data_IF_300658514867
#
_entry.id   IF_300658514867
#
_cell.length_a   1.000
_cell.length_b   1.000
_cell.length_c   1.000
_cell.angle_alpha   90.00
_cell.angle_beta   90.00
_cell.angle_gamma   90.00
#
_symmetry.space_group_name_H-M   'P 1'
#
loop_
_entity.id
_entity.type
_entity.pdbx_description
1 polymer ?
#
# COMPACT_ATOMS: atom_id res chain seq x y z
N UNK A 1 -16.75 13.63 4.98
CA UNK A 1 -17.49 14.18 3.85
C UNK A 1 -17.06 13.89 2.36
N UNK A 2 -16.17 13.17 2.37
CA UNK A 2 -15.75 12.83 0.63
C UNK A 2 -16.06 11.51 0.67
N UNK A 3 -16.68 10.45 1.36
CA UNK A 3 -17.53 9.18 1.31
C UNK A 3 -19.24 9.02 0.77
N UNK A 4 -19.13 10.86 0.65
CA UNK A 4 -21.18 10.36 0.20
C UNK A 4 -21.23 10.83 -1.04
N UNK A 5 -20.45 11.09 -2.17
CA UNK A 5 -20.47 11.70 -3.30
C UNK A 5 -20.56 10.15 -4.33
N UNK A 6 -19.81 9.51 -3.84
CA UNK A 6 -19.50 7.65 -4.45
C UNK A 6 -20.61 7.06 -4.52
N UNK A 7 -21.83 7.28 -3.34
CA UNK A 7 -22.93 6.56 -3.42
C UNK A 7 -23.93 7.21 -4.28
N UNK A 8 -24.04 8.62 -4.12
CA UNK A 8 -24.79 9.62 -5.35
C UNK A 8 -24.54 9.14 -6.45
N UNK A 9 -23.43 8.37 -7.50
CA UNK A 9 -22.85 8.36 -8.82
C UNK A 9 -23.54 6.80 -9.31
N UNK A 10 -23.82 5.62 -7.98
CA UNK A 10 -24.09 4.42 -8.35
C UNK A 10 -25.44 4.25 -8.32
N UNK A 11 -26.30 5.78 -7.40
CA UNK A 11 -28.05 5.22 -7.28
C UNK A 11 -28.39 5.92 -8.81
N UNK A 12 -27.32 7.25 -9.64
CA UNK A 12 -27.89 7.80 -10.74
C UNK A 12 -27.24 6.92 -11.94
N UNK A 13 -27.01 5.73 -12.21
CA UNK A 13 -26.42 4.75 -12.57
C UNK A 13 -27.52 3.88 -13.00
N UNK A 14 -28.46 3.07 -11.89
CA UNK A 14 -29.18 2.35 -11.95
C UNK A 14 -30.93 2.81 -11.98
N UNK A 15 -30.99 4.14 -12.12
CA UNK A 15 -32.47 4.56 -12.43
C UNK A 15 -32.68 4.54 -14.07
N UNK A 16 -31.56 4.96 -14.73
CA UNK A 16 -31.77 4.91 -16.38
C UNK A 16 -31.89 3.96 -16.81
N UNK A 17 -31.87 2.32 -16.56
CA UNK A 17 -32.00 1.11 -16.82
C UNK A 17 -33.69 0.35 -16.58
N UNK A 18 -34.54 0.98 -15.62
CA UNK A 18 -35.61 0.52 -15.01
C UNK A 18 -36.78 1.38 -15.45
N UNK A 19 -36.68 1.97 -16.92
CA UNK A 19 -38.11 2.93 -17.88
C UNK A 19 -38.13 2.70 -19.12
N UNK A 20 -38.54 0.92 -19.39
CA UNK A 20 -38.98 0.78 -20.17
C UNK A 20 -40.07 0.57 -19.87
N UNK A 21 -41.06 1.64 -19.79
CA UNK A 21 -42.49 1.63 -20.10
C UNK A 21 -43.04 0.65 -21.56
N UNK A 22 -43.44 -0.33 -21.09
CA UNK A 22 -44.30 -1.23 -22.17
C UNK A 22 -46.15 -0.16 -22.38
N UNK A 23 -45.91 0.66 -23.13
CA UNK A 23 -47.28 0.43 -24.06
C UNK A 23 -47.75 -0.01 -24.52
N UNK A 24 -48.97 -0.91 -23.84
CA UNK A 24 -50.08 -1.72 -24.07
C UNK A 24 -50.96 -1.30 -25.29
N UNK A 25 -50.27 -1.15 -26.71
CA UNK A 25 -51.47 -0.24 -27.81
C UNK A 25 -52.38 -1.55 -28.00
N UNK A 26 -54.18 -1.78 -27.08
CA UNK A 26 -55.03 -2.30 -27.19
C UNK A 26 -55.68 -1.68 -28.55
N UNK A 27 -55.57 -1.87 -29.54
CA UNK A 27 -55.93 -1.61 -30.84
C UNK A 27 -55.63 -2.70 -32.13
N UNK A 28 -56.99 -3.16 -32.44
CA UNK A 28 -56.58 -4.22 -33.85
C UNK A 28 -56.01 -5.64 -33.64
N UNK A 29 -57.16 -6.63 -33.40
CA UNK A 29 -57.40 -7.79 -33.83
C UNK A 29 -56.48 -8.72 -34.27
N UNK A 30 -55.82 -8.73 -33.01
CA UNK A 30 -54.42 -9.59 -33.03
C UNK A 30 -54.33 -11.15 -32.44
N UNK A 31 -54.71 -12.46 -33.46
CA UNK A 31 -54.32 -13.77 -33.15
C UNK A 31 -54.02 -14.11 -31.79
N UNK A 32 -54.12 -14.57 -30.92
CA UNK A 32 -53.69 -14.95 -29.75
C UNK A 32 -52.40 -15.88 -30.18
N UNK A 33 -50.84 -15.39 -30.38
CA UNK A 33 -50.00 -16.68 -30.46
C UNK A 33 -50.13 -16.81 -28.94
N UNK A 34 -50.24 -17.99 -29.40
CA UNK A 34 -49.81 -19.23 -28.06
C UNK A 34 -48.12 -18.86 -28.09
N UNK A 35 -48.04 -18.74 -26.65
CA UNK A 35 -45.94 -18.68 -26.19
C UNK A 35 -46.00 -19.88 -26.39
N UNK A 36 -44.86 -20.07 -27.31
CA UNK A 36 -43.79 -21.64 -27.00
C UNK A 36 -43.14 -21.70 -25.74
N UNK A 37 -42.76 -22.67 -25.74
CA UNK A 37 -42.24 -22.90 -24.53
C UNK A 37 -40.20 -22.54 -24.50
N UNK A 38 -40.41 -22.13 -25.57
CA UNK A 38 -39.21 -21.02 -25.83
C UNK A 38 -39.20 -19.80 -25.12
N UNK A 39 -40.43 -19.22 -25.81
CA UNK A 39 -40.69 -17.91 -24.73
C UNK A 39 -41.21 -17.90 -23.44
N UNK A 40 -41.62 -18.98 -23.12
CA UNK A 40 -41.59 -19.23 -20.91
C UNK A 40 -40.24 -19.20 -20.86
N UNK A 41 -39.36 -20.01 -21.24
CA UNK A 41 -38.12 -19.70 -20.90
C UNK A 41 -37.03 -19.03 -21.28
N UNK A 42 -37.26 -17.74 -22.06
CA UNK A 42 -36.76 -16.62 -22.24
C UNK A 42 -37.23 -15.87 -21.12
N UNK A 43 -38.54 -15.32 -20.68
CA UNK A 43 -39.38 -14.61 -19.95
C UNK A 43 -38.66 -15.20 -18.24
N UNK A 44 -39.12 -16.71 -18.27
CA UNK A 44 -38.15 -16.43 -16.70
C UNK A 44 -36.61 -16.55 -17.00
N UNK A 45 -35.98 -16.33 -17.74
CA UNK A 45 -34.40 -15.73 -18.17
C UNK A 45 -34.19 -14.34 -17.73
N UNK A 46 -35.72 -13.47 -17.87
CA UNK A 46 -35.31 -12.49 -17.72
C UNK A 46 -35.69 -12.09 -16.64
N UNK A 47 -36.78 -12.32 -15.98
CA UNK A 47 -37.02 -12.55 -14.57
C UNK A 47 -35.93 -12.87 -13.64
N UNK A 48 -35.38 -13.90 -13.96
CA UNK A 48 -34.19 -14.61 -12.87
C UNK A 48 -33.07 -13.02 -13.24
N UNK A 49 -32.72 -12.91 -14.42
CA UNK A 49 -31.94 -11.55 -14.57
C UNK A 49 -31.89 -10.34 -13.62
N UNK A 50 -33.79 -10.22 -13.24
CA UNK A 50 -33.74 -8.74 -12.76
C UNK A 50 -33.98 -8.86 -11.20
N UNK A 51 -34.25 -10.11 -10.79
CA UNK A 51 -34.37 -10.70 -9.67
C UNK A 51 -32.72 -10.73 -8.60
N UNK A 52 -32.20 -11.24 -9.61
CA UNK A 52 -30.57 -11.19 -9.36
C UNK A 52 -29.88 -9.41 -9.44
N UNK A 53 -30.53 -8.50 -10.02
CA UNK A 53 -29.46 -7.71 -10.32
C UNK A 53 -30.31 -7.05 -9.33
N UNK A 54 -31.36 -6.78 -8.59
CA UNK A 54 -31.98 -6.46 -7.28
C UNK A 54 -31.35 -6.82 -5.78
N UNK A 55 -31.09 -8.33 -5.82
CA UNK A 55 -30.29 -8.57 -4.45
C UNK A 55 -28.50 -7.99 -5.22
N UNK A 56 -28.01 -8.28 -6.13
CA UNK A 56 -26.42 -7.44 -6.23
C UNK A 56 -26.46 -5.95 -5.33
N UNK A 57 -27.60 -4.94 -6.22
CA UNK A 57 -27.59 -3.70 -5.65
C UNK A 57 -28.07 -3.94 -4.22
N UNK A 58 -28.83 -4.97 -3.71
CA UNK A 58 -29.24 -4.96 -2.03
C UNK A 58 -28.04 -5.44 -1.05
N UNK A 59 -26.91 -6.39 -1.85
CA UNK A 59 -25.64 -6.91 -1.44
C UNK A 59 -24.64 -6.05 -1.16
N UNK A 60 -24.93 -4.83 -2.51
CA UNK A 60 -24.03 -3.76 -2.59
C UNK A 60 -23.93 -2.74 -1.50
N UNK A 61 -25.35 -2.39 -1.11
CA UNK A 61 -25.86 -1.47 0.10
C UNK A 61 -25.20 -2.01 1.07
N UNK A 62 -25.73 -3.52 1.72
CA UNK A 62 -24.94 -3.94 3.09
C UNK A 62 -23.97 -3.57 3.00
N UNK A 63 -23.21 -4.51 1.89
CA UNK A 63 -21.19 -4.17 2.15
C UNK A 63 -21.18 -2.86 2.23
N UNK A 64 -21.69 -1.79 1.71
CA UNK A 64 -20.97 -0.27 1.97
C UNK A 64 -21.71 0.11 3.09
N UNK A 65 -22.92 -0.25 3.89
CA UNK A 65 -23.26 -0.02 5.19
C UNK A 65 -22.12 -0.73 6.04
N UNK A 66 -22.02 -2.19 5.99
CA UNK A 66 -20.87 -2.82 6.90
C UNK A 66 -19.45 -2.27 7.00
N UNK A 67 -19.36 -1.63 5.90
CA UNK A 67 -17.88 -0.71 5.82
C UNK A 67 -17.92 0.57 6.65
N UNK A 68 -19.17 1.32 6.56
CA UNK A 68 -19.36 2.18 7.28
C UNK A 68 -19.43 2.04 8.86
N UNK A 69 -19.68 1.00 9.51
CA UNK A 69 -19.68 0.28 10.43
C UNK A 69 -18.38 -0.07 11.03
N UNK A 70 -17.38 -0.28 10.35
CA UNK A 70 -15.99 -0.78 10.62
C UNK A 70 -16.51 -2.61 10.21
N UNK A 71 -17.34 -2.97 10.47
CA UNK A 71 -17.58 -4.21 10.16
C UNK A 71 -17.04 -5.32 8.82
N UNK A 72 -15.71 -5.24 8.74
CA UNK A 72 -15.29 -5.76 7.53
C UNK A 72 -15.52 -7.34 7.03
N UNK A 73 -15.43 -8.47 8.20
CA UNK A 73 -16.39 -9.52 7.95
C UNK A 73 -17.24 -9.40 7.37
N UNK A 74 -18.28 -8.55 7.53
CA UNK A 74 -19.64 -8.73 6.94
C UNK A 74 -19.75 -7.73 5.58
N UNK A 75 -18.98 -6.96 5.40
CA UNK A 75 -18.59 -6.23 4.14
C UNK A 75 -18.26 -7.57 3.51
N UNK A 76 -17.13 -7.97 3.47
CA UNK A 76 -16.24 -8.83 2.87
C UNK A 76 -17.56 -10.34 2.18
N UNK A 77 -18.38 -10.84 3.28
CA UNK A 77 -19.27 -11.66 2.94
C UNK A 77 -19.99 -11.14 1.76
N UNK A 78 -20.79 -9.44 1.88
CA UNK A 78 -21.76 -9.57 0.90
C UNK A 78 -21.28 -8.59 -0.12
N UNK A 79 -19.88 -8.12 -0.50
CA UNK A 79 -19.09 -8.34 -1.80
C UNK A 79 -19.02 -9.24 -2.45
N UNK A 80 -18.39 -10.25 -1.43
CA UNK A 80 -18.39 -12.07 -2.34
C UNK A 80 -19.82 -12.82 -2.62
N UNK A 81 -20.83 -12.40 -1.74
CA UNK A 81 -22.41 -12.58 -2.36
C UNK A 81 -22.66 -12.12 -3.77
N UNK A 82 -22.30 -10.61 -3.78
CA UNK A 82 -22.45 -9.44 -4.71
C UNK A 82 -21.65 -10.11 -6.26
N UNK A 83 -20.57 -10.65 -6.13
CA UNK A 83 -19.89 -10.82 -7.47
C UNK A 83 -20.21 -12.66 -7.45
N UNK A 84 -20.95 -13.45 -7.19
CA UNK A 84 -21.54 -14.39 -7.39
C UNK A 84 -22.90 -14.47 -8.17
N UNK A 85 -23.81 -13.76 -7.63
CA UNK A 85 -24.73 -12.77 -8.37
C UNK A 85 -24.39 -12.13 -9.96
N UNK A 86 -23.63 -11.64 -10.02
CA UNK A 86 -23.45 -11.06 -11.13
C UNK A 86 -21.48 -10.48 -11.58
N UNK A 87 -21.04 -11.77 -11.35
CA UNK A 87 -19.83 -11.66 -11.77
C UNK A 87 -18.94 -11.34 -12.94
N UNK A 88 -19.60 -10.41 -13.97
CA UNK A 88 -19.30 -9.44 -15.06
C UNK A 88 -19.89 -7.93 -14.99
N UNK A 89 -20.18 -7.67 -14.15
CA UNK A 89 -21.00 -6.58 -13.97
C UNK A 89 -19.64 -5.33 -14.27
N UNK A 90 -20.37 -4.65 -14.81
CA UNK A 90 -19.17 -3.50 -14.93
C UNK A 90 -18.71 -2.83 -13.96
N UNK A 91 -19.49 -2.31 -12.87
CA UNK A 91 -18.86 -2.06 -11.81
C UNK A 91 -18.14 -2.60 -10.71
N UNK A 92 -18.19 -4.27 -10.80
CA UNK A 92 -17.11 -4.99 -10.05
C UNK A 92 -15.93 -4.67 -9.58
N UNK A 93 -15.00 -3.82 -10.47
CA UNK A 93 -14.13 -3.22 -9.97
C UNK A 93 -13.92 -2.59 -8.53
N UNK A 94 -15.29 -1.71 -8.29
CA UNK A 94 -15.34 -1.47 -7.04
C UNK A 94 -15.28 -2.42 -5.97
N UNK A 95 -15.90 -3.62 -6.18
CA UNK A 95 -16.31 -4.63 -4.96
C UNK A 95 -14.45 -4.95 -5.38
N UNK A 96 -13.94 -5.44 -6.49
CA UNK A 96 -12.69 -6.15 -6.18
C UNK A 96 -11.55 -5.02 -5.33
N UNK A 97 -11.78 -3.82 -5.74
CA UNK A 97 -10.82 -2.73 -4.47
C UNK A 97 -10.99 -2.74 -3.58
N UNK A 98 -12.49 -2.55 -2.76
CA UNK A 98 -12.67 -2.69 -1.51
C UNK A 98 -12.10 -3.95 -0.83
N UNK A 99 -12.44 -5.45 -1.49
CA UNK A 99 -11.89 -6.69 -1.43
C UNK A 99 -10.24 -6.85 -0.80
N UNK A 100 -9.81 -5.76 -1.60
CA UNK A 100 -8.09 -5.67 -1.82
C UNK A 100 -7.76 -5.38 -0.35
N UNK A 101 -8.56 -3.98 -0.10
CA UNK A 101 -8.07 -3.24 0.85
C UNK A 101 -8.75 -4.03 2.23
N UNK A 102 -10.08 -4.82 2.25
CA UNK A 102 -10.22 -5.77 3.33
C UNK A 102 -9.01 -6.75 3.75
N UNK A 103 -8.40 -7.48 2.39
CA UNK A 103 -7.89 -8.54 2.54
C UNK A 103 -6.21 -7.78 3.08
N UNK A 104 -5.99 -6.23 2.27
CA UNK A 104 -4.73 -5.75 2.99
C UNK A 104 -4.96 -5.51 4.91
N UNK A 105 -5.83 -4.90 5.27
CA UNK A 105 -6.12 -4.83 7.17
C UNK A 105 -6.21 -6.15 7.54
N UNK A 106 -6.44 -7.60 6.53
CA UNK A 106 -6.71 -8.51 7.43
C UNK A 106 -4.61 -9.29 7.30
N UNK A 107 -3.91 -8.80 6.90
CA UNK A 107 -2.37 -9.41 7.06
C UNK A 107 -2.64 -10.56 5.28
N UNK A 108 -4.11 -10.54 4.67
CA UNK A 108 -3.53 -11.85 3.26
C UNK A 108 -3.06 -10.88 2.02
N UNK A 109 -1.98 -10.78 1.60
CA UNK A 109 -1.05 -10.01 0.79
C UNK A 109 -1.58 -10.03 -0.38
N UNK A 110 -1.38 -11.83 -0.32
CA UNK A 110 -1.51 -12.40 -1.56
C UNK A 110 -3.14 -12.49 -2.11
N UNK A 111 -3.96 -12.24 -1.80
CA UNK A 111 -5.33 -12.47 -1.89
C UNK A 111 -5.62 -10.93 -1.88
N UNK A 112 -5.08 -9.41 -1.37
CA UNK A 112 -5.59 -7.85 -1.81
C UNK A 112 -4.65 -8.08 -3.18
N UNK A 113 -3.12 -8.49 -3.45
CA UNK A 113 -2.72 -8.57 -5.18
C UNK A 113 -3.61 -9.26 -5.98
N UNK A 114 -4.43 -10.46 -5.49
CA UNK A 114 -5.35 -10.48 -6.91
C UNK A 114 -6.68 -10.00 -6.86
N UNK A 115 -6.94 -9.16 -5.76
CA UNK A 115 -7.99 -8.40 -6.30
C UNK A 115 -7.75 -7.28 -6.33
N UNK A 116 -6.71 -6.49 -6.34
CA UNK A 116 -6.56 -5.49 -7.12
C UNK A 116 -6.03 -5.52 -8.42
N UNK A 117 -5.45 -6.87 -8.81
CA UNK A 117 -4.73 -6.99 -9.83
C UNK A 117 -6.35 -7.24 -10.72
N UNK A 118 -7.36 -7.75 -10.43
CA UNK A 118 -8.84 -8.07 -11.10
C UNK A 118 -9.64 -6.78 -11.00
N UNK A 119 -9.18 -6.14 -10.03
CA UNK A 119 -9.88 -4.55 -10.39
C UNK A 119 -9.39 -3.68 -11.33
N UNK A 120 -7.67 -3.64 -11.78
CA UNK A 120 -7.31 -3.20 -12.51
C UNK A 120 -7.18 -3.65 -14.04
N UNK A 121 -7.44 -5.12 -14.56
CA UNK A 121 -7.76 -5.59 -15.18
C UNK A 121 -9.48 -5.40 -15.79
N UNK A 122 -9.93 -4.85 -15.12
CA UNK A 122 -11.63 -4.34 -15.36
C UNK A 122 -11.49 -2.58 -15.78
N UNK A 123 -10.55 -2.39 -14.85
CA UNK A 123 -10.54 -0.65 -15.01
C UNK A 123 -9.02 -0.02 -14.98
N UNK A 124 -8.34 -0.01 -15.99
CA UNK A 124 -6.61 0.52 -15.88
C UNK A 124 -6.51 1.42 -15.62
N UNK A 125 -7.21 2.63 -15.58
CA UNK A 125 -7.04 3.90 -14.74
C UNK A 125 -7.24 4.47 -13.35
N UNK A 126 -7.47 3.60 -12.35
CA UNK A 126 -7.47 3.34 -11.29
C UNK A 126 -5.86 3.15 -10.49
N UNK A 127 -6.02 4.69 -10.36
CA UNK A 127 -4.59 4.99 -9.85
C UNK A 127 -4.27 4.84 -8.53
N UNK A 128 -5.44 5.24 -7.44
CA UNK A 128 -4.97 4.38 -6.11
C UNK A 128 -5.19 3.51 -5.78
N UNK A 129 -5.96 2.35 -6.86
CA UNK A 129 -5.61 0.90 -7.13
C UNK A 129 -4.25 0.73 -7.51
N UNK A 130 -3.61 0.91 -8.35
CA UNK A 130 -2.56 1.03 -8.56
C UNK A 130 -1.46 0.90 -7.69
N UNK A 131 -1.59 2.39 -6.86
CA UNK A 131 -0.70 2.24 -5.95
C UNK A 131 -0.88 1.55 -4.43
N UNK A 132 -1.72 1.24 -4.52
CA UNK A 132 -2.46 0.09 -3.12
C UNK A 132 -1.42 -1.21 -3.71
N UNK A 133 -1.51 -1.67 -4.57
CA UNK A 133 -1.25 -2.73 -5.06
C UNK A 133 0.71 -2.75 -5.42
N UNK A 134 0.97 -1.84 -5.89
CA UNK A 134 2.68 -1.46 -5.76
C UNK A 134 2.85 -2.02 -4.13
N UNK A 135 1.96 -1.06 -3.17
CA UNK A 135 2.70 -1.31 -1.97
C UNK A 135 3.04 -2.75 -1.51
N UNK A 136 1.49 -3.52 -1.57
CA UNK A 136 1.24 -4.61 -1.42
C UNK A 136 2.72 -5.76 -2.09
N UNK A 137 2.79 -5.60 -3.41
CA UNK A 137 3.59 -5.93 -4.31
C UNK A 137 5.00 -6.23 -3.47
N UNK A 138 5.58 -4.99 -3.01
CA UNK A 138 6.62 -4.56 -2.15
C UNK A 138 6.58 -5.40 -0.73
N UNK A 139 5.87 -5.30 -0.16
CA UNK A 139 5.97 -6.27 0.75
C UNK A 139 6.12 -7.64 0.53
N UNK A 140 5.24 -8.54 -0.47
CA UNK A 140 5.31 -9.46 -1.31
C UNK A 140 6.73 -9.94 -1.70
N UNK A 141 7.61 -8.86 -1.87
CA UNK A 141 8.99 -8.80 -2.54
C UNK A 141 9.08 -9.33 -3.82
N UNK A 142 7.43 -8.89 -4.47
CA UNK A 142 7.38 -8.82 -6.21
C UNK A 142 7.85 -7.74 -6.22
N UNK A 143 9.42 -7.37 -6.59
CA UNK A 143 9.82 -5.82 -6.96
C UNK A 143 9.82 -5.39 -7.86
N UNK A 144 9.60 -6.16 -9.28
CA UNK A 144 9.56 -5.72 -10.96
C UNK A 144 8.37 -5.74 -10.43
N UNK A 145 7.09 -5.78 -10.24
CA UNK A 145 5.75 -5.82 -10.31
C UNK A 145 5.29 -4.47 -9.56
N UNK A 146 5.84 -3.81 -8.40
CA UNK A 146 5.89 -2.93 -7.16
C UNK A 146 6.78 -2.01 -8.39
N UNK A 147 7.64 -1.74 -9.47
CA UNK A 147 8.53 -1.09 -10.05
C UNK A 147 7.46 -0.89 -11.40
N UNK A 148 6.98 -1.34 -11.89
CA UNK A 148 6.02 -1.39 -13.26
C UNK A 148 4.92 -0.65 -12.71
N UNK A 149 4.21 -1.04 -11.96
CA UNK A 149 2.88 -0.22 -11.56
C UNK A 149 3.28 1.63 -10.96
N UNK A 150 4.82 1.41 -10.14
CA UNK A 150 5.37 2.81 -10.00
C UNK A 150 5.61 3.54 -11.10
N UNK A 151 6.28 2.98 -12.24
CA UNK A 151 6.89 3.76 -13.86
C UNK A 151 5.14 4.11 -14.17
N UNK A 152 4.04 3.04 -14.29
CA UNK A 152 3.05 3.61 -15.23
C UNK A 152 2.13 4.54 -14.17
N UNK A 153 2.27 4.44 -12.87
CA UNK A 153 1.70 5.77 -12.26
C UNK A 153 2.48 7.33 -12.39
N UNK A 154 3.95 7.25 -12.76
CA UNK A 154 4.84 8.72 -12.55
C UNK A 154 4.71 9.19 -13.80
N UNK A 155 4.41 8.50 -15.09
CA UNK A 155 4.19 8.84 -16.59
C UNK A 155 2.74 9.52 -16.42
N UNK A 156 2.13 9.66 -15.77
CA UNK A 156 0.33 10.07 -15.65
C UNK A 156 0.54 11.67 -14.82
N UNK A 157 1.94 12.24 -14.55
CA UNK A 157 2.04 13.76 -14.31
C UNK A 157 1.39 14.07 -12.52
N UNK A 158 1.59 13.08 -11.42
CA UNK A 158 1.17 13.27 -10.73
C UNK A 158 1.28 13.84 -9.34
N UNK A 159 0.25 14.61 -8.57
CA UNK A 159 1.06 15.60 -7.64
C UNK A 159 2.27 15.31 -6.84
N UNK A 160 2.74 16.48 -6.51
CA UNK A 160 3.91 16.61 -5.87
C UNK A 160 3.68 15.59 -4.68
N UNK A 161 2.83 15.02 -3.70
CA UNK A 161 2.75 14.19 -3.12
C UNK A 161 2.24 13.01 -3.09
N UNK A 162 1.68 13.03 -4.42
CA UNK A 162 1.56 11.25 -4.80
C UNK A 162 2.72 10.66 -5.70
N UNK A 163 3.39 11.64 -5.75
CA UNK A 163 4.89 11.76 -6.80
C UNK A 163 6.06 11.46 -5.45
N UNK A 164 5.60 11.84 -4.48
CA UNK A 164 6.73 11.48 -3.56
C UNK A 164 6.86 10.02 -3.10
N UNK A 165 5.41 9.67 -2.65
CA UNK A 165 4.67 8.39 -2.67
C UNK A 165 5.82 7.53 -3.24
N UNK A 166 5.37 7.60 -4.56
CA UNK A 166 5.38 6.31 -5.61
C UNK A 166 7.03 6.23 -6.00
N UNK A 167 7.57 7.60 -5.91
CA UNK A 167 8.81 7.27 -6.02
C UNK A 167 9.97 6.83 -4.79
N UNK A 168 9.33 7.12 -3.19
CA UNK A 168 9.47 6.59 -2.16
C UNK A 168 9.18 4.46 -2.36
N UNK A 169 8.09 3.94 -2.72
CA UNK A 169 7.80 2.83 -3.28
C UNK A 169 8.96 2.14 -4.08
N UNK A 170 9.02 2.72 -5.63
CA UNK A 170 9.79 2.64 -6.54
C UNK A 170 11.41 2.14 -6.47
N UNK A 171 11.99 3.34 -5.13
CA UNK A 171 13.27 3.20 -4.56
C UNK A 171 13.44 2.10 -4.21
N UNK A 172 12.32 1.78 -2.97
CA UNK A 172 12.12 0.28 -2.17
C UNK A 172 12.53 -0.50 -3.05
N UNK A 173 11.44 -0.82 -4.09
CA UNK A 173 11.33 -2.01 -5.04
C UNK A 173 13.00 -1.67 -5.52
N UNK A 174 13.67 -0.59 -6.27
CA UNK A 174 14.81 -0.99 -6.62
C UNK A 174 15.96 -1.25 -6.18
N UNK A 175 16.01 -1.25 -4.75
CA UNK A 175 16.65 -1.27 -3.77
C UNK A 175 16.86 -2.85 -3.29
N UNK A 176 15.26 -3.62 -2.99
CA UNK A 176 15.18 -4.95 -3.34
C UNK A 176 16.15 -5.66 -4.41
N UNK A 177 15.66 -5.10 -5.37
CA UNK A 177 16.40 -5.79 -6.71
C UNK A 177 17.91 -5.42 -6.79
N UNK A 178 18.61 -4.75 -6.40
CA UNK A 178 20.18 -3.98 -5.91
C UNK A 178 20.26 -3.09 -6.95
N UNK A 179 19.49 -2.89 -7.56
CA UNK A 179 19.15 -1.63 -8.52
C UNK A 179 19.56 -0.17 -8.25
N UNK A 180 20.99 -0.30 -6.98
CA UNK A 180 21.34 0.96 -6.46
C UNK A 180 21.11 2.41 -6.98
N UNK A 181 21.69 2.42 -8.15
CA UNK A 181 22.51 3.37 -8.58
C UNK A 181 21.01 4.38 -9.15
N UNK A 182 19.58 3.67 -9.97
CA UNK A 182 18.46 3.70 -9.84
C UNK A 182 17.63 4.41 -9.20
N UNK A 183 17.67 3.55 -7.75
CA UNK A 183 16.92 3.93 -6.48
C UNK A 183 17.69 5.04 -6.09
N UNK A 184 18.68 5.76 -6.26
CA UNK A 184 19.71 6.66 -5.72
C UNK A 184 18.57 7.85 -6.20
N UNK A 185 18.42 7.96 -7.60
CA UNK A 185 18.05 9.19 -8.66
C UNK A 185 16.50 9.19 -8.15
N UNK A 186 15.87 8.21 -7.58
CA UNK A 186 14.49 8.35 -6.84
C UNK A 186 14.61 8.90 -5.50
N UNK A 187 15.77 8.69 -4.81
CA UNK A 187 15.67 8.95 -3.63
C UNK A 187 15.96 10.19 -3.47
N UNK A 188 17.37 10.81 -4.23
CA UNK A 188 17.81 12.17 -4.37
C UNK A 188 16.52 13.28 -4.72
N UNK A 189 15.70 12.85 -5.64
CA UNK A 189 14.79 13.72 -6.32
C UNK A 189 13.43 13.38 -5.13
N UNK A 190 13.77 12.51 -4.65
CA UNK A 190 12.65 12.43 -3.27
C UNK A 190 12.83 13.35 -1.95
N UNK A 191 13.85 13.71 -1.99
CA UNK A 191 14.85 14.77 -1.11
C UNK A 191 14.38 15.94 -1.13
N UNK A 192 14.76 16.40 -2.63
CA UNK A 192 14.14 18.00 -3.12
C UNK A 192 13.11 17.81 -3.12
N UNK A 193 12.22 16.92 -3.57
CA UNK A 193 10.28 17.00 -3.33
C UNK A 193 9.75 17.04 -1.78
N UNK A 194 10.62 16.23 -1.35
CA UNK A 194 9.93 16.81 0.59
C UNK A 194 11.29 16.22 1.49
N UNK A 195 11.65 17.56 1.53
CA UNK A 195 13.03 17.87 2.72
C UNK A 195 12.46 17.19 4.15
N UNK A 196 11.62 17.26 4.29
CA UNK A 196 10.88 16.43 5.80
C UNK A 196 10.94 15.47 5.75
N UNK A 197 11.05 14.80 4.34
CA UNK A 197 10.80 12.54 4.97
C UNK A 197 11.85 12.25 5.12
N UNK A 198 11.15 11.58 6.25
CA UNK A 198 12.62 11.15 7.29
C UNK A 198 13.28 10.08 6.83
N UNK A 199 13.20 8.94 6.33
CA UNK A 199 13.05 8.23 5.47
C UNK A 199 14.12 8.00 4.21
N UNK A 200 13.57 9.44 3.65
CA UNK A 200 14.52 9.11 2.31
C UNK A 200 15.71 9.26 2.68
N UNK A 201 16.25 10.44 3.08
CA UNK A 201 17.86 10.53 3.64
C UNK A 201 18.40 9.37 4.17
N UNK A 202 17.86 8.39 4.87
CA UNK A 202 18.26 7.26 5.78
C UNK A 202 18.62 5.90 4.26
N UNK A 203 17.64 6.24 3.48
CA UNK A 203 17.58 5.27 2.58
C UNK A 203 18.64 4.87 1.47
N UNK A 204 18.43 6.73 1.39
CA UNK A 204 20.16 7.04 0.23
C UNK A 204 21.59 6.89 1.00
N UNK A 205 21.40 6.79 2.27
CA UNK A 205 22.55 7.33 3.29
C UNK A 205 23.23 5.30 3.02
N UNK A 206 22.22 4.58 3.26
CA UNK A 206 22.06 3.44 3.53
C UNK A 206 23.03 2.77 2.14
N UNK A 207 21.66 2.99 0.89
CA UNK A 207 22.84 2.77 -0.28
C UNK A 207 24.12 3.07 -1.13
N UNK A 208 24.31 4.40 -0.67
CA UNK A 208 25.59 4.88 -0.73
C UNK A 208 26.54 4.19 -0.13
N UNK A 209 26.68 3.80 1.19
CA UNK A 209 27.02 2.83 1.81
C UNK A 209 27.36 1.53 0.79
N UNK A 210 26.32 0.47 0.85
CA UNK A 210 26.91 -0.40 0.04
C UNK A 210 27.46 -0.44 -0.92
N UNK A 211 27.15 1.18 -1.67
CA UNK A 211 28.57 0.75 -3.14
C UNK A 211 29.64 1.37 -2.61
N UNK A 212 30.05 1.52 -1.81
CA UNK A 212 30.85 2.01 -0.93
C UNK A 212 31.57 3.59 -0.94
N UNK A 213 30.30 4.03 -1.05
CA UNK A 213 30.60 5.80 -1.05
C UNK A 213 30.41 6.19 0.46
N UNK A 214 30.60 5.32 1.73
CA UNK A 214 30.78 5.75 3.30
C UNK A 214 30.63 7.50 3.58
N UNK A 215 31.55 7.79 2.77
CA UNK A 215 31.52 9.36 2.98
C UNK A 215 30.60 10.26 2.65
N UNK A 216 30.18 9.88 1.65
CA UNK A 216 28.81 10.59 1.33
C UNK A 216 27.58 10.56 1.73
N UNK A 217 27.54 9.18 2.56
CA UNK A 217 26.72 8.80 2.90
C UNK A 217 26.39 9.45 4.30
N UNK A 218 27.73 9.83 5.24
CA UNK A 218 27.98 10.08 6.13
C UNK A 218 27.33 11.97 6.27
N UNK A 219 27.82 12.52 5.01
CA UNK A 219 27.54 13.79 4.50
C UNK A 219 25.53 13.99 4.21
N UNK A 220 25.23 13.31 3.91
CA UNK A 220 23.93 13.43 3.79
C UNK A 220 23.04 13.03 5.15
N UNK A 221 23.22 12.11 5.91
CA UNK A 221 22.89 11.87 7.32
C UNK A 221 23.46 12.59 8.20
N UNK A 222 24.41 13.86 7.82
CA UNK A 222 24.61 15.04 8.95
C UNK A 222 24.12 15.82 8.38
N UNK A 223 23.38 16.28 6.88
CA UNK A 223 22.58 17.34 6.87
C UNK A 223 21.31 16.92 7.23
N UNK A 224 20.85 15.57 7.23
CA UNK A 224 19.68 15.25 7.63
C UNK A 224 19.35 15.42 9.12
N UNK A 225 19.73 15.33 9.43
CA UNK A 225 20.46 15.25 11.04
C UNK A 225 20.28 16.89 12.10
N UNK A 226 21.17 17.85 10.85
CA UNK A 226 20.90 19.26 11.16
C UNK A 226 19.15 19.63 10.80
N UNK A 227 18.26 18.99 10.42
CA UNK A 227 17.29 19.44 10.25
C UNK A 227 16.23 18.95 11.33
N UNK A 228 16.75 17.68 11.28
CA UNK A 228 15.78 16.72 12.36
C UNK A 228 16.85 16.03 13.50
N UNK A 229 17.38 16.28 14.31
CA UNK A 229 17.91 15.77 15.48
C UNK A 229 17.91 14.56 16.09
N UNK A 230 16.24 14.43 16.28
CA UNK A 230 16.41 13.48 17.36
C UNK A 230 16.09 12.33 16.14
N UNK A 231 16.58 11.87 15.30
CA UNK A 231 15.86 11.62 14.36
C UNK A 231 16.87 9.75 14.69
N UNK A 232 16.59 9.37 15.68
CA UNK A 232 17.12 7.85 16.08
C UNK A 232 18.00 6.91 15.20
N UNK A 233 17.29 6.92 13.91
CA UNK A 233 17.53 5.68 12.80
C UNK A 233 18.39 6.42 11.77
N UNK A 234 18.23 7.55 11.81
CA UNK A 234 19.93 8.39 10.95
C UNK A 234 21.02 8.31 11.77
N UNK A 235 20.87 8.63 13.15
CA UNK A 235 21.96 8.57 13.93
C UNK A 235 22.69 7.22 14.37
N UNK A 236 21.63 5.87 14.36
CA UNK A 236 22.38 4.81 14.54
C UNK A 236 23.00 4.44 13.08
N UNK A 237 22.41 4.54 11.97
CA UNK A 237 23.03 4.59 10.50
C UNK A 237 24.40 4.70 10.52
N UNK A 238 24.24 6.34 10.99
CA UNK A 238 25.60 7.26 10.65
C UNK A 238 26.94 6.78 12.01
N UNK A 239 26.49 6.48 13.06
CA UNK A 239 27.42 5.32 13.92
C UNK A 239 27.89 4.04 13.26
N UNK A 240 26.60 3.27 12.36
CA UNK A 240 27.32 2.03 11.85
C UNK A 240 28.44 2.20 11.10
N UNK A 241 28.21 3.13 10.18
CA UNK A 241 29.22 3.69 9.38
C UNK A 241 30.24 4.37 9.44
N UNK A 242 30.22 5.39 10.55
CA UNK A 242 31.81 5.32 10.97
C UNK A 242 32.27 4.37 11.61
N UNK A 243 31.16 3.03 12.67
CA UNK A 243 31.89 1.83 12.74
C UNK A 243 32.75 1.02 12.42
N UNK A 244 32.56 0.82 10.49
CA UNK A 244 32.76 0.12 9.26
C UNK A 244 34.14 1.15 8.94
N UNK A 245 33.97 2.46 9.15
CA UNK A 245 34.99 3.01 8.87
C UNK A 245 36.53 3.00 10.01
N UNK A 246 36.42 2.42 10.89
CA UNK A 246 37.21 2.26 12.49
C UNK A 246 36.77 3.81 12.96
N UNK A 247 35.78 4.67 12.94
CA UNK A 247 36.00 5.81 13.39
C UNK A 247 35.32 5.77 14.83
N UNK A 248 35.33 4.41 15.82
CA UNK A 248 34.86 4.28 16.90
C UNK A 248 34.09 5.35 18.02
N UNK A 249 34.73 6.45 18.03
CA UNK A 249 34.73 7.27 18.70
C UNK A 249 33.28 8.46 18.31
N UNK A 250 33.10 8.60 17.26
CA UNK A 250 32.40 9.04 16.27
C UNK A 250 31.31 8.45 16.50
N UNK A 251 31.42 6.68 16.20
CA UNK A 251 30.20 5.62 16.17
C UNK A 251 29.32 6.19 17.78
N UNK A 252 30.62 6.41 18.83
CA UNK A 252 30.00 6.30 20.49
C UNK A 252 28.88 7.31 20.62
N UNK A 253 29.35 8.74 20.04
CA UNK A 253 28.89 10.08 20.69
C UNK A 253 27.70 9.55 19.69
N UNK A 254 26.96 9.34 18.27
CA UNK A 254 25.57 9.18 17.56
C UNK A 254 24.98 8.16 18.28
N UNK A 255 25.71 6.65 18.69
CA UNK A 255 25.22 5.54 19.44
C UNK A 255 24.32 6.32 20.79
N UNK A 256 25.28 6.73 21.51
CA UNK A 256 25.02 7.64 22.60
C UNK A 256 23.70 8.49 22.93
N UNK A 257 23.82 9.42 22.02
CA UNK A 257 22.71 10.11 21.98
C UNK A 257 21.41 9.33 20.90
N UNK A 258 21.22 8.34 20.41
CA UNK A 258 20.07 7.43 19.76
C UNK A 258 19.72 6.45 20.98
N UNK A 259 20.63 5.81 22.04
CA UNK A 259 20.41 5.45 23.27
C UNK A 259 19.48 6.38 24.31
N UNK A 260 19.75 7.69 24.04
CA UNK A 260 19.26 8.91 25.22
C UNK A 260 17.71 8.99 24.17
N UNK A 261 17.38 8.94 23.47
CA UNK A 261 16.24 9.35 22.35
C UNK A 261 15.60 8.03 22.56
N UNK A 262 15.89 6.55 22.53
CA UNK A 262 15.41 5.17 22.50
C UNK A 262 15.99 4.66 23.70
N UNK A 263 15.86 4.62 24.47
CA UNK A 263 16.35 3.34 26.03
C UNK A 263 16.14 2.45 26.03
N UNK A 264 14.71 2.20 25.37
CA UNK A 264 14.20 0.71 25.12
C UNK A 264 14.62 -0.47 23.55
N UNK A 265 15.68 0.82 23.33
CA UNK A 265 16.24 -0.40 21.82
C UNK A 265 17.37 -1.45 22.06
N UNK A 266 16.80 -2.29 22.47
CA UNK A 266 17.79 -3.91 22.70
C UNK A 266 19.20 -3.49 21.36
N UNK A 267 18.49 -3.44 20.33
CA UNK A 267 19.53 -2.82 18.86
C UNK A 267 20.59 -2.42 19.56
N UNK A 268 20.35 -0.87 19.60
CA UNK A 268 21.33 0.13 20.17
C UNK A 268 22.24 -0.40 20.73
N UNK A 269 22.12 -0.48 22.42
CA UNK A 269 23.20 -1.51 22.78
C UNK A 269 23.91 -2.31 22.46
N UNK A 270 23.66 -3.14 21.59
CA UNK A 270 24.09 -4.42 20.77
C UNK A 270 25.58 -4.04 20.36
N UNK A 271 25.13 -2.57 19.16
CA UNK A 271 25.77 -2.16 18.02
C UNK A 271 26.89 -1.60 18.65
N UNK A 272 26.02 -0.55 19.90
CA UNK A 272 27.17 0.58 20.72
C UNK A 272 28.50 -0.52 21.76
N UNK A 273 27.80 -1.67 22.29
CA UNK A 273 28.70 -2.71 22.60
C UNK A 273 30.00 -3.20 21.45
N UNK A 274 29.78 -3.59 20.23
CA UNK A 274 30.51 -3.94 18.90
C UNK A 274 31.56 -2.50 19.47
N UNK A 275 31.39 -1.60 19.09
CA UNK A 275 31.87 -0.23 19.16
C UNK A 275 33.00 -0.59 20.54
N UNK A 276 32.08 -0.74 21.46
CA UNK A 276 33.33 -0.21 23.09
C UNK A 276 33.91 -1.90 22.33
N UNK A 277 34.15 -2.59 22.02
CA UNK A 277 34.37 -3.79 22.33
C UNK A 277 36.16 -3.54 21.08
N UNK A 278 35.68 -3.02 20.09
CA UNK A 278 37.05 -2.35 19.23
C UNK A 278 38.14 -1.02 20.07
N UNK A 279 37.27 -0.63 20.95
CA UNK A 279 38.04 0.32 21.49
C UNK A 279 38.38 -0.30 22.89
N UNK A 280 38.19 -1.70 22.77
CA UNK A 280 38.90 -2.40 24.56
C UNK A 280 38.18 -1.71 25.50
N UNK A 281 37.31 -1.09 25.40
CA UNK A 281 36.57 -1.09 26.64
C UNK A 281 35.51 -1.99 27.16
N UNK A 282 35.75 -3.45 27.35
CA UNK A 282 35.27 -4.43 27.18
C UNK A 282 34.14 -4.46 28.60
N UNK A 283 34.22 -3.97 29.67
CA UNK A 283 33.61 -3.74 30.34
C UNK A 283 32.59 -2.55 30.55
N UNK A 284 32.01 -1.79 29.60
CA UNK A 284 31.13 -1.00 28.67
C UNK A 284 30.49 -1.90 28.17
N UNK A 285 30.82 -2.41 27.25
CA UNK A 285 30.61 -3.60 26.06
C UNK A 285 29.56 -4.96 27.09
N UNK A 286 29.97 -5.32 28.06
CA UNK A 286 29.46 -6.24 28.44
C UNK A 286 27.78 -5.98 29.43
N UNK A 287 28.34 -4.41 29.73
CA UNK A 287 27.12 -3.59 30.88
C UNK A 287 26.06 -3.43 29.66
N UNK A 288 26.34 -3.21 28.61
CA UNK A 288 25.64 -3.19 26.95
C UNK A 288 24.71 -3.89 26.76
N UNK A 289 25.37 -5.39 26.62
CA UNK A 289 24.88 -6.55 26.67
C UNK A 289 24.10 -6.74 27.63
N UNK A 290 24.47 -7.09 28.70
CA UNK A 290 22.99 -7.59 29.92
C UNK A 290 22.31 -6.48 29.11
N UNK A 291 22.15 -4.75 29.76
CA UNK A 291 21.02 -4.27 29.17
C UNK A 291 20.44 -4.86 27.90
N UNK A 292 20.96 -4.94 26.74
CA UNK A 292 19.82 -5.13 25.81
C UNK A 292 19.09 -6.64 26.05
N UNK A 293 19.52 -7.80 26.48
CA UNK A 293 19.82 -9.42 27.16
C UNK A 293 17.79 -8.70 28.23
N UNK A 294 18.34 -7.85 29.32
CA UNK A 294 17.33 -7.15 29.73
C UNK A 294 15.78 -6.67 29.21
N UNK A 295 16.08 -5.97 28.09
CA UNK A 295 15.02 -5.44 27.21
C UNK A 295 14.48 -6.41 26.43
N UNK A 296 15.05 -7.57 26.10
CA UNK A 296 14.19 -8.75 24.78
C UNK A 296 13.60 -9.33 25.96
N UNK A 297 13.75 -9.57 27.29
CA UNK A 297 12.69 -10.48 28.05
C UNK A 297 11.54 -9.61 28.45
N UNK A 298 11.60 -8.55 28.82
CA UNK A 298 10.09 -7.74 28.39
C UNK A 298 9.41 -7.72 27.90
#
# INVERSE_FOLDING_TARGET
MLKLRHLFLLLTFMTTAATAQTVIDLDKGGSVRSKTLKDYDREAHIQAAKADSVRYADCLKRAFSALHCDSLSEAKKHFKEALQLRPTAEGNYIIEQHLGEIAEVEGHLNEAEAHYTRALKQKPDLHRTRLARAVVELQLHHFMEAKNDCDALLNLAPTKEDRSRILFIRASALIGMRLNQEARKDLETLCLLDPKNENAPIMLALSLHEEGRSQEAIERLTLHLGINKENTDALALRASIYGALNLHDLALLDYDEAIRLAPESAALYLERAQCLERLGKRSLAEKDRLKARTLRRQ
#
